data_IF_793676272298
#
_entry.id   IF_793676272298
#
_cell.length_a   1.000
_cell.length_b   1.000
_cell.length_c   1.000
_cell.angle_alpha   90.00
_cell.angle_beta   90.00
_cell.angle_gamma   90.00
#
_symmetry.space_group_name_H-M   'P 1'
#
loop_
_entity.id
_entity.type
_entity.pdbx_description
1 polymer ?
#
# COMPACT_ATOMS: atom_id res chain seq x y z
N UNK A 1 24.28 -53.66 -27.08
CA UNK A 1 24.80 -52.76 -26.74
C UNK A 1 23.57 -51.25 -26.13
N UNK A 2 23.20 -51.45 -25.16
CA UNK A 2 22.13 -50.44 -24.68
C UNK A 2 22.51 -49.31 -23.92
N UNK A 3 21.98 -48.08 -24.25
CA UNK A 3 22.34 -46.76 -23.83
C UNK A 3 20.97 -46.73 -23.52
N UNK A 4 21.72 -46.20 -21.91
CA UNK A 4 20.73 -45.58 -20.96
C UNK A 4 20.65 -44.10 -21.22
N UNK A 5 19.09 -44.12 -21.76
CA UNK A 5 19.25 -42.07 -21.94
C UNK A 5 18.99 -41.88 -20.47
N UNK A 6 19.72 -41.24 -19.68
CA UNK A 6 19.24 -40.29 -18.42
C UNK A 6 18.63 -38.80 -18.90
N UNK A 7 17.31 -38.85 -18.40
CA UNK A 7 16.47 -37.65 -18.47
C UNK A 7 16.91 -36.76 -17.37
N UNK A 8 17.15 -35.94 -17.64
CA UNK A 8 17.90 -34.87 -16.58
C UNK A 8 16.38 -34.32 -16.10
N UNK A 9 16.12 -34.28 -15.53
CA UNK A 9 14.85 -33.68 -14.74
C UNK A 9 15.51 -32.96 -13.98
N UNK A 10 15.21 -31.85 -14.67
CA UNK A 10 15.60 -30.07 -14.00
C UNK A 10 14.55 -29.93 -13.15
N UNK A 11 15.01 -29.83 -11.72
CA UNK A 11 13.83 -29.35 -10.45
C UNK A 11 13.90 -27.82 -11.13
N UNK A 12 12.71 -27.70 -11.49
CA UNK A 12 11.79 -26.25 -11.51
C UNK A 12 11.69 -25.74 -10.02
N UNK A 13 12.94 -24.34 -10.07
CA UNK A 13 12.83 -23.65 -8.91
C UNK A 13 11.39 -23.28 -8.46
N UNK A 14 10.54 -23.36 -7.79
CA UNK A 14 9.41 -22.75 -7.22
C UNK A 14 9.42 -20.71 -7.72
N UNK A 15 8.43 -20.56 -8.84
CA UNK A 15 8.85 -19.10 -8.71
C UNK A 15 8.11 -18.68 -7.92
N UNK A 16 8.31 -17.79 -7.51
CA UNK A 16 7.84 -16.45 -6.21
C UNK A 16 6.46 -15.96 -6.77
N UNK A 17 5.49 -16.25 -6.36
CA UNK A 17 4.33 -15.92 -7.00
C UNK A 17 4.25 -13.95 -6.47
N UNK A 18 5.00 -13.41 -7.12
CA UNK A 18 4.82 -11.50 -6.49
C UNK A 18 3.45 -10.85 -6.87
N UNK A 19 2.25 -11.53 -7.85
CA UNK A 19 1.38 -11.39 -7.70
C UNK A 19 0.37 -11.60 -6.09
N UNK A 20 0.58 -12.49 -5.99
CA UNK A 20 -0.15 -13.07 -4.91
C UNK A 20 0.65 -12.16 -3.58
N UNK A 21 1.86 -11.95 -3.09
CA UNK A 21 2.61 -11.24 -2.66
C UNK A 21 1.86 -9.78 -2.06
N UNK A 22 1.71 -9.52 -3.70
CA UNK A 22 1.42 -8.17 -3.55
C UNK A 22 -0.21 -7.62 -3.09
N UNK A 23 -0.86 -8.38 -3.63
CA UNK A 23 -2.30 -9.12 -3.01
C UNK A 23 -2.07 -9.02 -1.82
N UNK A 24 -1.45 -9.58 -0.59
CA UNK A 24 -1.26 -9.89 0.49
C UNK A 24 -0.82 -8.80 1.05
N UNK A 25 0.23 -8.04 0.30
CA UNK A 25 0.39 -6.35 0.79
C UNK A 25 -0.55 -5.64 0.60
N UNK A 26 -1.55 -5.50 -0.26
CA UNK A 26 -2.24 -4.14 -0.20
C UNK A 26 -3.46 -4.77 1.24
N UNK A 27 -3.36 -5.86 1.18
CA UNK A 27 -4.22 -6.66 2.88
C UNK A 27 -3.83 -6.04 3.79
N UNK A 28 -2.39 -5.71 4.21
CA UNK A 28 -1.94 -5.57 5.60
C UNK A 28 -1.77 -3.82 5.60
N UNK A 29 -1.82 -3.65 4.39
CA UNK A 29 -1.48 -2.32 4.62
C UNK A 29 -2.87 -1.80 4.93
N UNK A 30 -4.02 -2.19 4.77
CA UNK A 30 -5.37 -2.00 4.62
C UNK A 30 -5.65 -2.04 6.19
N UNK A 31 -5.60 -3.41 6.41
CA UNK A 31 -6.08 -3.74 7.90
C UNK A 31 -5.13 -2.75 8.77
N UNK A 32 -3.74 -2.33 8.60
CA UNK A 32 -3.14 -1.81 9.17
C UNK A 32 -3.50 -0.27 9.53
N UNK A 33 -3.56 0.10 8.23
CA UNK A 33 -4.76 1.67 7.87
C UNK A 33 -5.97 1.82 9.18
N UNK A 34 -6.98 0.44 8.63
CA UNK A 34 -7.85 0.65 9.25
C UNK A 34 -8.09 0.26 10.82
N UNK A 35 -6.99 -0.27 11.71
CA UNK A 35 -6.31 -0.34 12.95
C UNK A 35 -5.93 0.99 13.46
N UNK A 36 -4.99 1.72 12.84
CA UNK A 36 -4.54 3.45 12.72
C UNK A 36 -5.77 4.23 13.20
N UNK A 37 -7.04 3.92 12.08
CA UNK A 37 -7.68 4.68 12.28
C UNK A 37 -8.75 4.63 13.07
N UNK A 38 -8.80 3.53 13.67
CA UNK A 38 -9.57 4.19 15.07
C UNK A 38 -8.71 4.30 16.00
N UNK A 39 -7.17 3.96 16.00
CA UNK A 39 -6.78 4.53 17.22
C UNK A 39 -6.68 6.26 17.34
N UNK A 40 -6.68 6.41 16.17
CA UNK A 40 -6.73 7.89 16.16
C UNK A 40 -7.88 8.63 15.97
N UNK A 41 -9.10 8.34 15.79
CA UNK A 41 -10.50 8.80 15.14
C UNK A 41 -10.71 9.14 17.76
N UNK A 42 -10.34 7.77 18.40
CA UNK A 42 -10.23 7.68 19.40
C UNK A 42 -9.32 8.22 20.46
N UNK A 43 -8.15 9.17 19.85
CA UNK A 43 -7.21 9.60 20.21
C UNK A 43 -7.74 11.08 20.83
N UNK A 44 -7.19 11.32 22.27
CA UNK A 44 -7.83 12.67 22.92
C UNK A 44 -6.57 13.55 23.85
N UNK A 45 -5.11 13.15 22.84
CA UNK A 45 -4.32 13.19 23.33
C UNK A 45 -3.46 12.83 24.78
N UNK A 46 -2.29 13.29 24.97
CA UNK A 46 -1.30 12.62 25.40
C UNK A 46 -0.49 11.16 25.06
N UNK A 47 1.01 11.63 25.74
CA UNK A 47 1.94 10.93 25.06
C UNK A 47 1.43 9.45 24.94
N UNK A 48 1.60 8.91 26.04
CA UNK A 48 0.89 7.28 26.36
C UNK A 48 0.36 6.84 25.23
N UNK A 49 -1.04 7.34 25.22
CA UNK A 49 -2.10 7.03 23.77
C UNK A 49 -1.46 6.97 22.63
N UNK A 50 -0.78 8.14 22.53
CA UNK A 50 0.13 8.40 20.96
C UNK A 50 1.67 7.54 21.05
N UNK A 51 1.42 6.98 21.44
CA UNK A 51 2.44 5.96 21.90
C UNK A 51 1.99 4.07 21.04
N UNK A 52 0.73 4.01 21.35
CA UNK A 52 -0.20 2.94 21.06
C UNK A 52 -0.18 2.86 19.79
N UNK A 53 -0.67 4.18 19.27
CA UNK A 53 -0.75 4.16 17.97
C UNK A 53 1.29 4.13 16.66
N UNK A 54 2.43 4.11 17.22
CA UNK A 54 3.29 3.83 16.77
C UNK A 54 3.69 2.11 16.26
N UNK A 55 3.54 1.71 16.64
CA UNK A 55 3.45 0.17 15.83
C UNK A 55 2.16 -0.13 14.74
N UNK A 56 1.69 0.67 14.74
CA UNK A 56 0.39 0.78 13.57
C UNK A 56 0.86 1.00 12.09
N UNK A 57 1.56 2.42 12.95
CA UNK A 57 2.32 3.36 11.61
C UNK A 57 3.03 2.58 10.84
N UNK A 58 4.22 2.53 11.59
CA UNK A 58 5.23 1.34 11.55
C UNK A 58 4.75 0.13 10.44
N UNK A 59 3.73 -0.91 11.17
CA UNK A 59 3.21 -1.75 10.42
C UNK A 59 3.19 -1.26 8.98
N UNK A 60 2.06 -0.07 9.03
CA UNK A 60 1.27 0.40 7.55
C UNK A 60 2.83 0.47 6.66
N UNK A 61 3.69 0.95 7.07
CA UNK A 61 4.75 2.10 6.34
C UNK A 61 5.82 0.20 6.08
N UNK A 62 6.00 -0.62 6.79
CA UNK A 62 6.87 -1.56 6.07
C UNK A 62 5.89 -2.44 5.10
N UNK A 63 4.67 -2.47 5.21
CA UNK A 63 3.26 -3.27 4.59
C UNK A 63 3.54 -2.35 2.98
N UNK A 64 3.67 -0.96 3.31
CA UNK A 64 3.74 -0.42 1.80
C UNK A 64 5.36 -0.43 1.48
N UNK A 65 6.30 -0.67 2.01
CA UNK A 65 7.52 -0.34 1.21
C UNK A 65 7.64 -2.03 0.78
N UNK A 66 7.11 -3.01 1.26
CA UNK A 66 6.96 -4.51 1.21
C UNK A 66 5.92 -4.71 0.00
N UNK A 67 5.06 -4.20 -0.26
CA UNK A 67 4.20 -3.43 -1.33
C UNK A 67 5.04 -2.68 -2.51
N UNK A 68 5.96 -2.32 -2.23
CA UNK A 68 7.01 -1.49 -3.07
C UNK A 68 7.94 -2.24 -3.68
N UNK A 69 8.44 -3.05 -2.70
CA UNK A 69 9.25 -4.48 -3.70
C UNK A 69 8.57 -5.15 -3.81
N UNK A 70 7.39 -5.91 -3.64
CA UNK A 70 7.28 -6.97 -4.71
C UNK A 70 6.65 -6.63 -6.21
N UNK A 71 5.93 -5.00 -6.10
CA UNK A 71 5.59 -5.00 -7.17
C UNK A 71 6.79 -4.53 -7.84
N UNK A 72 7.90 -4.23 -7.37
CA UNK A 72 9.31 -4.22 -8.25
C UNK A 72 9.28 -5.31 -9.42
N UNK A 73 8.89 -6.70 -8.71
CA UNK A 73 9.31 -7.84 -9.67
C UNK A 73 7.83 -8.76 -10.38
N UNK A 74 6.91 -7.83 -10.11
CA UNK A 74 5.55 -8.25 -11.35
C UNK A 74 6.40 -8.70 -12.90
N UNK A 75 5.54 -9.05 -13.10
CA UNK A 75 5.60 -9.56 -14.88
C UNK A 75 5.23 -8.04 -15.27
N UNK A 76 6.04 -8.30 -16.16
CA UNK A 76 6.14 -6.89 -17.00
C UNK A 76 6.04 -7.40 -18.74
N UNK A 77 4.48 -6.58 -19.68
CA UNK A 77 3.14 -6.73 -18.97
C UNK A 77 2.74 -7.87 -17.72
N UNK A 78 2.17 -7.35 -16.84
CA UNK A 78 1.32 -7.79 -15.70
C UNK A 78 0.28 -8.22 -16.93
N UNK A 79 0.03 -10.09 -16.56
CA UNK A 79 -1.22 -11.04 -17.20
C UNK A 79 -2.33 -9.63 -16.74
N UNK A 80 -3.91 -9.67 -17.71
CA UNK A 80 -5.39 -8.79 -17.26
C UNK A 80 -5.59 -9.35 -16.03
N UNK A 81 -5.50 -10.68 -16.31
CA UNK A 81 -6.81 -11.29 -14.94
C UNK A 81 -5.59 -10.61 -13.55
N UNK A 82 -4.65 -10.40 -13.62
CA UNK A 82 -3.79 -10.31 -12.45
C UNK A 82 -4.14 -8.96 -12.32
N UNK A 83 -3.90 -8.45 -13.44
CA UNK A 83 -3.98 -6.83 -13.22
C UNK A 83 -5.65 -6.36 -12.46
N UNK A 84 -6.53 -7.28 -13.37
CA UNK A 84 -7.56 -6.93 -12.96
C UNK A 84 -8.26 -7.26 -11.33
N UNK A 85 -7.47 -8.41 -10.76
CA UNK A 85 -7.65 -8.83 -9.29
C UNK A 85 -7.10 -7.77 -8.42
N UNK A 86 -5.70 -7.14 -9.25
CA UNK A 86 -5.55 -6.36 -8.01
C UNK A 86 -5.93 -4.55 -8.10
N UNK A 87 -6.16 -4.49 -9.09
CA UNK A 87 -7.13 -3.56 -9.34
C UNK A 87 -8.70 -3.61 -8.51
N UNK A 88 -9.00 -4.20 -8.86
CA UNK A 88 -10.61 -4.88 -8.07
C UNK A 88 -10.25 -4.82 -6.25
N UNK A 89 -8.98 -5.60 -5.73
CA UNK A 89 -8.59 -5.33 -4.41
C UNK A 89 -8.51 -3.81 -3.86
N UNK A 90 -7.30 -3.05 -4.74
CA UNK A 90 -7.46 -1.43 -4.39
C UNK A 90 -8.29 -1.07 -4.08
N UNK A 91 -9.18 -1.85 -5.35
CA UNK A 91 -10.74 -0.50 -5.02
C UNK A 91 -11.78 -0.91 -4.27
N UNK A 92 -11.63 -2.13 -3.31
CA UNK A 92 -12.48 -2.64 -2.23
C UNK A 92 -11.70 -2.00 -1.11
N UNK A 93 -10.50 -1.98 -0.87
CA UNK A 93 -9.84 -1.64 0.25
C UNK A 93 -9.19 -0.51 0.31
N UNK A 94 -8.12 0.15 -0.03
CA UNK A 94 -7.14 1.12 -0.21
C UNK A 94 -8.05 2.15 -0.41
N UNK A 95 -8.55 2.21 -1.60
CA UNK A 95 -9.19 3.48 -1.87
C UNK A 95 -10.47 3.90 -0.91
N UNK A 96 -10.90 2.87 -0.26
CA UNK A 96 -12.19 3.50 0.35
C UNK A 96 -11.25 3.54 2.32
N UNK A 97 -10.25 3.08 2.42
CA UNK A 97 -10.12 3.46 3.92
C UNK A 97 -8.61 3.80 4.44
N UNK A 98 -8.04 4.48 2.85
CA UNK A 98 -7.18 5.05 3.17
C UNK A 98 -6.92 6.73 3.41
N UNK A 99 -8.78 7.35 2.55
CA UNK A 99 -9.10 8.70 2.80
C UNK A 99 -9.37 8.66 4.09
N UNK A 100 -10.07 7.85 4.98
CA UNK A 100 -10.88 7.40 6.16
C UNK A 100 -9.75 7.92 7.14
N UNK A 101 -8.55 7.39 6.74
CA UNK A 101 -7.54 7.69 7.76
C UNK A 101 -6.85 8.64 7.60
N UNK A 102 -6.48 9.35 6.44
CA UNK A 102 -6.12 10.81 6.68
C UNK A 102 -7.03 11.80 7.34
N UNK A 103 -8.31 11.51 6.51
CA UNK A 103 -9.46 12.17 7.28
C UNK A 103 -9.06 12.04 9.14
N UNK A 104 -8.85 11.08 9.74
CA UNK A 104 -8.59 11.06 11.19
C UNK A 104 -7.89 12.22 11.91
N UNK A 105 -6.29 11.47 10.59
CA UNK A 105 -4.83 12.32 11.41
C UNK A 105 -5.57 13.95 11.33
N UNK A 106 -5.98 14.44 10.02
CA UNK A 106 -6.24 15.59 10.45
C UNK A 106 -7.73 16.33 10.71
N UNK A 107 -8.27 15.70 11.52
CA UNK A 107 -9.40 15.90 12.07
C UNK A 107 -8.55 15.88 14.27
N UNK A 108 -7.43 15.46 14.22
CA UNK A 108 -6.61 15.40 15.25
C UNK A 108 -5.62 15.89 15.32
N UNK A 109 -4.72 16.85 14.37
CA UNK A 109 -4.13 17.51 14.00
C UNK A 109 -3.56 18.74 14.92
N UNK A 110 -4.38 19.95 16.29
CA UNK A 110 -4.24 20.00 17.14
C UNK A 110 -3.84 19.49 18.18
N UNK A 111 -4.13 18.35 18.63
CA UNK A 111 -4.22 17.21 19.46
C UNK A 111 -2.94 16.72 19.29
N UNK A 112 -2.41 16.46 18.42
CA UNK A 112 -0.58 16.06 17.92
C UNK A 112 0.16 17.54 18.33
N UNK A 113 0.05 18.50 17.93
CA UNK A 113 0.53 19.90 17.93
C UNK A 113 0.27 20.03 19.34
N UNK A 114 -0.51 19.63 20.41
CA UNK A 114 -0.38 20.08 21.74
C UNK A 114 0.62 19.00 22.57
N UNK A 115 0.79 18.04 21.91
CA UNK A 115 2.06 16.87 22.66
C UNK A 115 2.88 16.93 22.02
N UNK A 116 3.33 18.00 20.85
CA UNK A 116 4.38 18.05 20.18
C UNK A 116 5.13 16.81 19.05
N UNK A 117 3.78 16.21 19.18
CA UNK A 117 3.75 14.82 17.98
C UNK A 117 3.54 15.81 15.97
N UNK A 118 3.25 16.76 16.10
CA UNK A 118 2.53 17.74 14.83
C UNK A 118 4.10 16.63 13.97
N UNK A 119 5.04 17.59 13.92
CA UNK A 119 6.31 16.72 13.36
C UNK A 119 6.65 15.78 12.53
N UNK A 120 6.74 14.61 13.82
CA UNK A 120 6.81 13.39 13.92
C UNK A 120 5.74 12.86 13.07
N UNK A 121 4.29 13.50 12.95
CA UNK A 121 3.01 12.49 11.75
C UNK A 121 3.29 13.25 10.55
N UNK A 122 3.94 14.45 10.47
CA UNK A 122 4.33 15.25 8.83
C UNK A 122 5.00 14.58 8.37
N UNK A 123 6.07 13.86 8.94
CA UNK A 123 7.54 12.88 8.53
C UNK A 123 6.43 11.33 8.34
N UNK A 124 6.04 11.23 9.13
CA UNK A 124 5.56 9.81 8.69
C UNK A 124 4.62 9.82 7.82
N UNK A 125 3.34 10.67 7.07
CA UNK A 125 2.91 10.92 6.01
C UNK A 125 3.29 11.16 4.82
N UNK A 126 4.57 12.13 4.90
CA UNK A 126 5.57 11.64 3.86
C UNK A 126 6.49 10.64 3.40
N UNK A 127 6.50 9.60 4.68
CA UNK A 127 7.11 8.56 4.35
C UNK A 127 6.26 7.50 3.98
N UNK A 128 4.93 7.67 4.16
CA UNK A 128 3.90 6.93 4.00
C UNK A 128 3.82 7.16 2.10
N UNK A 129 3.72 8.49 1.55
CA UNK A 129 3.40 8.83 0.55
C UNK A 129 4.26 8.75 -0.90
N UNK A 130 5.50 8.37 -0.03
CA UNK A 130 7.07 8.26 -1.34
C UNK A 130 6.52 7.05 -1.68
N UNK A 131 6.43 5.93 -0.49
CA UNK A 131 6.88 4.29 -0.58
C UNK A 131 4.68 3.95 -1.75
N UNK A 132 4.36 4.42 -1.21
CA UNK A 132 3.12 4.19 -2.08
C UNK A 132 3.40 5.04 -3.16
N UNK A 133 3.61 5.93 -3.32
CA UNK A 133 4.13 6.27 -4.76
C UNK A 133 5.31 5.28 -5.95
N UNK A 134 6.01 4.89 -4.94
CA UNK A 134 6.46 4.01 -5.95
C UNK A 134 5.92 2.03 -5.88
N UNK A 135 4.97 2.00 -4.92
CA UNK A 135 3.80 0.80 -5.24
C UNK A 135 3.06 1.24 -6.59
N UNK A 136 2.60 2.22 -5.95
CA UNK A 136 1.74 2.90 -7.35
C UNK A 136 2.24 3.00 -8.90
N UNK A 137 2.96 3.47 -9.32
CA UNK A 137 3.78 3.28 -10.07
C UNK A 137 4.37 2.10 -10.59
N UNK A 138 5.09 1.36 -9.97
CA UNK A 138 4.97 -0.20 -10.55
C UNK A 138 4.28 -1.33 -10.90
N UNK A 139 2.78 -0.80 -10.31
CA UNK A 139 1.70 -1.48 -11.06
C UNK A 139 1.28 -0.67 -12.24
N UNK A 140 1.45 0.61 -12.53
CA UNK A 140 0.73 1.03 -13.32
C UNK A 140 1.99 0.96 -14.77
N UNK A 141 3.23 0.69 -14.46
CA UNK A 141 4.27 0.67 -15.35
C UNK A 141 4.00 -0.62 -16.03
N UNK A 142 3.20 -1.76 -15.65
CA UNK A 142 2.97 -3.14 -15.99
C UNK A 142 1.27 -3.39 -16.40
N UNK A 143 0.75 -2.15 -16.73
CA UNK A 143 -0.30 -2.22 -17.22
C UNK A 143 -0.29 -3.15 -18.88
N UNK A 144 -0.91 -3.65 -19.64
CA UNK A 144 -0.55 -4.52 -20.35
C UNK A 144 -1.12 -3.55 -21.29
N UNK A 145 -0.75 -3.16 -22.41
CA UNK A 145 -1.37 -1.82 -23.62
C UNK A 145 -3.12 -2.67 -24.54
N UNK A 146 -3.41 -4.30 -24.28
CA UNK A 146 -4.54 -4.92 -24.56
C UNK A 146 -5.44 -5.03 -23.05
N UNK A 147 -5.02 -4.28 -22.05
CA UNK A 147 -6.03 -3.82 -20.89
C UNK A 147 -7.24 -3.25 -21.28
N UNK A 148 -9.07 -3.96 -20.88
CA UNK A 148 -9.97 -2.85 -20.83
C UNK A 148 -9.62 -1.67 -19.75
N UNK A 149 -9.80 -0.50 -20.68
CA UNK A 149 -9.81 0.62 -20.74
C UNK A 149 -10.20 0.64 -19.16
N UNK A 150 -11.75 0.55 -19.04
CA UNK A 150 -12.44 1.30 -17.63
C UNK A 150 -11.93 0.64 -16.39
N UNK A 151 -10.91 -0.95 -16.38
CA UNK A 151 -10.48 -1.40 -15.35
C UNK A 151 -8.96 -0.72 -15.05
N UNK A 152 -8.34 -0.49 -15.78
CA UNK A 152 -7.21 0.43 -15.86
C UNK A 152 -7.21 1.86 -15.26
N UNK A 153 -8.27 2.76 -16.18
CA UNK A 153 -8.49 4.19 -15.34
C UNK A 153 -9.12 3.76 -14.26
N UNK A 154 -9.91 2.91 -13.65
CA UNK A 154 -10.88 2.62 -12.26
C UNK A 154 -9.23 2.83 -11.48
N UNK A 155 -8.57 1.55 -11.56
CA UNK A 155 -7.16 1.50 -11.11
C UNK A 155 -6.20 2.55 -10.59
N UNK A 156 -5.65 3.37 -12.19
CA UNK A 156 -4.92 5.15 -12.20
C UNK A 156 -5.44 5.38 -11.22
N UNK A 157 -7.14 5.94 -10.94
CA UNK A 157 -7.70 6.77 -10.49
C UNK A 157 -8.12 6.59 -8.89
N UNK A 158 -7.88 5.51 -8.26
CA UNK A 158 -7.91 5.15 -7.42
C UNK A 158 -6.88 4.88 -6.56
N UNK A 159 -5.65 4.54 -7.14
CA UNK A 159 -4.29 5.20 -6.83
C UNK A 159 -4.10 7.02 -6.29
N UNK A 160 -4.52 7.55 -7.10
CA UNK A 160 -5.00 8.72 -7.47
C UNK A 160 -5.64 9.71 -5.89
N UNK A 161 -6.31 9.22 -6.03
CA UNK A 161 -7.59 9.36 -4.73
C UNK A 161 -6.66 9.02 -3.46
N UNK A 162 -5.79 8.37 -3.50
CA UNK A 162 -4.97 7.82 -1.99
C UNK A 162 -4.05 8.88 -1.84
N UNK A 163 -3.05 9.03 -3.16
CA UNK A 163 -2.19 10.20 -3.00
C UNK A 163 -2.36 11.56 -2.71
N UNK A 164 -3.81 11.85 -3.31
CA UNK A 164 -4.19 13.24 -2.55
C UNK A 164 -5.00 13.46 -1.59
N UNK A 165 -5.43 12.12 -0.91
CA UNK A 165 -5.61 12.43 0.55
C UNK A 165 -5.22 12.37 1.06
N UNK A 166 -3.41 11.69 1.10
CA UNK A 166 -2.27 11.93 1.71
C UNK A 166 -1.51 13.11 1.75
N UNK A 167 -1.50 13.35 0.42
CA UNK A 167 -0.63 14.96 -0.17
C UNK A 167 -1.97 16.22 1.03
N UNK A 168 -2.89 16.08 1.06
CA UNK A 168 -4.09 16.75 1.59
C UNK A 168 -3.88 16.55 3.33
N UNK A 169 -3.27 15.56 3.50
CA UNK A 169 -3.32 15.48 5.19
C UNK A 169 -2.17 16.17 5.79
N UNK A 170 -0.66 15.78 4.58
CA UNK A 170 0.77 16.22 5.14
C UNK A 170 0.46 17.73 4.92
N UNK A 171 -0.08 18.43 3.90
CA UNK A 171 -0.69 20.06 4.15
C UNK A 171 -1.27 20.76 5.30
N UNK A 172 -1.75 19.76 5.93
CA UNK A 172 -2.71 20.17 7.27
C UNK A 172 -1.55 19.81 8.60
N UNK A 173 -0.61 19.53 8.32
CA UNK A 173 0.87 19.32 9.46
C UNK A 173 1.98 19.72 9.01
N UNK A 174 2.15 20.82 7.92
CA UNK A 174 2.95 22.11 7.32
C UNK A 174 2.90 22.99 8.67
#
# INVERSE_FOLDING_TARGET
MSSIVLSSAVLAVPQTNYTGLCYTDITNIDNNIKQLTEKVQDFNGGLFSAVQQLPLALEATVATASAGLHSAFLDSPLPVGDLLRLADHVNKTLVVDSPLAMQAFVSKESVYEQIGLKGPVHLGLKAYLILFQQFAKNILDRVPAGAPKDPSEVLTSDLQIIMDAVRKAIKVYE
#
